data_IF_875738213113
#
_entry.id   IF_875738213113
#
_cell.length_a   1.000
_cell.length_b   1.000
_cell.length_c   1.000
_cell.angle_alpha   90.00
_cell.angle_beta   90.00
_cell.angle_gamma   90.00
#
_symmetry.space_group_name_H-M   'P 1'
#
loop_
_entity.id
_entity.type
_entity.pdbx_description
1 polymer ?
#
# COMPACT_ATOMS: atom_id res chain seq x y z
N UNK A 1 18.68 0.89 24.68
CA UNK A 1 18.56 2.63 24.55
C UNK A 1 18.22 2.60 23.18
N UNK A 2 16.85 2.59 22.82
CA UNK A 2 16.27 3.00 21.41
C UNK A 2 17.44 4.70 21.22
N UNK A 3 17.85 4.05 20.01
CA UNK A 3 18.71 5.50 19.44
C UNK A 3 17.59 6.19 18.72
N UNK A 4 16.84 7.39 19.22
CA UNK A 4 15.79 8.30 19.02
C UNK A 4 16.76 8.89 17.97
N UNK A 5 16.62 9.23 16.94
CA UNK A 5 17.13 9.24 15.95
C UNK A 5 16.31 10.98 15.37
N UNK A 6 16.98 11.95 16.69
CA UNK A 6 16.26 12.95 16.94
C UNK A 6 15.27 13.89 15.57
N UNK A 7 15.95 13.92 14.50
CA UNK A 7 15.05 14.22 13.62
C UNK A 7 13.72 13.31 12.80
N UNK A 8 13.78 12.09 13.57
CA UNK A 8 12.38 11.16 12.54
C UNK A 8 11.39 11.51 14.17
N UNK A 9 11.27 11.88 14.69
CA UNK A 9 9.86 12.46 15.64
C UNK A 9 9.65 13.93 15.11
N UNK A 10 10.45 14.97 15.05
CA UNK A 10 10.01 15.80 14.22
C UNK A 10 9.48 15.95 13.09
N UNK A 11 9.72 15.30 12.08
CA UNK A 11 9.19 14.64 10.49
C UNK A 11 7.95 13.59 11.02
N UNK A 12 7.96 13.03 11.67
CA UNK A 12 6.80 12.36 11.88
C UNK A 12 5.46 13.30 12.17
N UNK A 13 5.68 14.60 13.71
CA UNK A 13 5.05 15.33 14.48
C UNK A 13 4.10 16.40 14.12
N UNK A 14 5.22 16.65 12.33
CA UNK A 14 5.37 18.69 11.93
C UNK A 14 4.52 17.94 10.35
N UNK A 15 4.61 16.41 10.08
CA UNK A 15 4.39 16.01 8.28
C UNK A 15 3.55 15.07 8.09
N UNK A 16 2.82 14.24 9.26
CA UNK A 16 2.36 12.93 9.23
C UNK A 16 0.96 13.87 10.39
N UNK A 17 -0.39 13.07 9.62
CA UNK A 17 -1.83 13.93 10.37
C UNK A 17 -2.24 12.55 10.62
N UNK A 18 -2.71 12.10 11.98
CA UNK A 18 -3.44 10.72 11.81
C UNK A 18 -5.04 11.40 11.42
N UNK A 19 -5.58 10.65 10.41
CA UNK A 19 -6.91 10.57 10.02
C UNK A 19 -8.15 9.99 11.50
N UNK A 20 -9.13 10.53 11.81
CA UNK A 20 -10.10 10.41 12.45
C UNK A 20 -11.02 9.27 11.95
N UNK A 21 -11.24 9.33 10.92
CA UNK A 21 -11.93 8.38 10.24
C UNK A 21 -11.50 7.52 9.42
N UNK A 22 -12.20 5.74 9.20
CA UNK A 22 -11.75 5.07 8.07
C UNK A 22 -11.90 5.63 7.00
N UNK A 23 -10.81 6.10 6.29
CA UNK A 23 -10.49 6.48 5.05
C UNK A 23 -9.72 5.29 3.85
N UNK A 24 -10.32 5.49 2.57
CA UNK A 24 -9.34 5.14 1.64
C UNK A 24 -8.55 6.21 0.75
N UNK A 25 -7.72 6.02 0.10
CA UNK A 25 -6.96 6.69 -0.94
C UNK A 25 -6.93 6.78 -1.94
N UNK A 26 -7.06 7.22 -3.28
CA UNK A 26 -6.92 7.22 -4.44
C UNK A 26 -5.65 8.00 -4.69
N UNK A 27 -4.37 6.80 -5.23
CA UNK A 27 -3.18 7.54 -5.67
C UNK A 27 -3.24 7.19 -7.48
N UNK A 28 -2.96 8.16 -7.79
CA UNK A 28 -2.84 8.11 -9.04
C UNK A 28 -1.44 9.20 -9.75
N UNK A 29 -0.59 8.19 -10.71
CA UNK A 29 0.25 8.40 -11.23
C UNK A 29 0.03 9.01 -12.51
N UNK A 30 0.88 9.92 -13.62
CA UNK A 30 0.54 10.26 -14.88
C UNK A 30 1.69 10.40 -15.06
N UNK A 31 2.62 9.19 -16.41
CA UNK A 31 3.79 9.56 -17.02
C UNK A 31 3.36 9.37 -18.55
N UNK A 32 3.87 9.78 -19.28
CA UNK A 32 3.74 10.28 -20.80
C UNK A 32 2.19 10.63 -21.07
N UNK A 33 1.59 11.23 -20.17
CA UNK A 33 0.50 11.36 -20.66
C UNK A 33 -0.96 10.47 -20.35
N UNK A 34 -0.14 9.40 -20.19
CA UNK A 34 -0.64 8.61 -19.45
C UNK A 34 -1.25 7.89 -17.97
N UNK A 35 -2.72 8.20 -17.53
CA UNK A 35 -2.91 8.07 -15.98
C UNK A 35 -2.66 6.52 -15.76
N UNK A 36 -2.05 6.01 -14.23
CA UNK A 36 -2.51 4.76 -13.79
C UNK A 36 -3.26 5.36 -12.07
N UNK A 37 -4.08 4.49 -11.88
CA UNK A 37 -4.96 4.91 -10.85
C UNK A 37 -4.98 3.95 -9.86
N UNK A 38 -5.14 3.93 -8.56
CA UNK A 38 -5.32 2.74 -7.66
C UNK A 38 -5.51 3.42 -6.29
N UNK A 39 -6.36 2.37 -5.99
CA UNK A 39 -6.72 2.66 -4.00
C UNK A 39 -4.83 2.57 -3.29
N UNK A 40 -5.24 3.56 -2.14
CA UNK A 40 -4.23 3.18 -0.93
C UNK A 40 -4.98 2.30 0.05
N UNK A 41 -4.54 1.50 0.83
CA UNK A 41 -5.46 0.72 1.85
C UNK A 41 -4.38 -0.08 2.62
N UNK A 42 -5.32 -0.56 3.79
CA UNK A 42 -3.90 -1.03 4.25
C UNK A 42 -4.94 -2.64 4.15
N UNK A 43 -3.90 -3.34 4.01
CA UNK A 43 -4.37 -5.14 3.21
C UNK A 43 -4.06 -5.93 4.45
N UNK A 44 -5.01 -7.09 4.61
CA UNK A 44 -4.76 -8.07 5.87
C UNK A 44 -3.25 -8.98 5.49
N UNK A 45 -3.05 -8.98 6.97
CA UNK A 45 -2.03 -10.15 7.02
C UNK A 45 -2.47 -11.35 6.86
N UNK A 46 -3.74 -11.75 7.40
CA UNK A 46 -3.83 -12.78 7.28
C UNK A 46 -5.01 -13.30 5.96
N UNK A 47 -4.94 -12.39 5.05
CA UNK A 47 -5.38 -12.56 3.15
C UNK A 47 -4.19 -12.82 2.57
N UNK A 48 -2.52 -12.41 3.01
CA UNK A 48 -1.36 -12.72 2.46
C UNK A 48 -0.92 -14.33 3.38
N UNK A 49 -1.23 -14.85 4.29
CA UNK A 49 -1.21 -16.48 4.95
C UNK A 49 -2.04 -17.27 4.55
N UNK A 50 -3.70 -16.67 4.19
CA UNK A 50 -4.11 -18.02 3.64
C UNK A 50 -4.22 -17.34 2.03
N UNK A 51 -3.33 -16.61 1.44
CA UNK A 51 -2.37 -16.64 -0.08
C UNK A 51 -4.15 -16.45 -1.16
N UNK A 52 -4.99 -15.76 -0.14
CA UNK A 52 -5.83 -14.25 -0.97
C UNK A 52 -4.81 -13.30 -1.71
N UNK A 53 -3.53 -13.14 -1.33
CA UNK A 53 -2.69 -12.26 -1.58
C UNK A 53 -1.55 -13.57 -2.07
N UNK A 54 -1.83 -13.38 -3.32
CA UNK A 54 -0.68 -14.25 -4.03
C UNK A 54 0.76 -13.34 -4.36
N UNK A 55 1.84 -14.48 -3.82
CA UNK A 55 2.91 -13.90 -4.70
C UNK A 55 3.40 -15.25 -5.55
N UNK A 56 4.50 -14.10 -6.32
CA UNK A 56 4.98 -14.80 -7.34
C UNK A 56 6.89 -15.06 -7.16
N UNK A 57 7.45 -14.87 -6.45
CA UNK A 57 9.14 -14.04 -5.77
C UNK A 57 9.02 -15.13 -4.16
N UNK A 58 10.13 -15.74 -4.30
CA UNK A 58 10.81 -16.05 -2.92
C UNK A 58 11.81 -15.09 -2.39
N UNK A 59 10.98 -14.57 -1.16
CA UNK A 59 12.21 -13.51 -0.11
C UNK A 59 13.31 -14.26 0.17
N UNK A 60 14.23 -13.56 0.05
CA UNK A 60 15.65 -13.50 0.72
C UNK A 60 15.94 -12.86 2.58
N UNK A 61 16.10 -14.33 3.14
CA UNK A 61 16.07 -13.63 4.29
C UNK A 61 16.73 -12.28 4.93
N UNK A 62 18.20 -12.08 4.46
CA UNK A 62 19.23 -11.42 4.65
C UNK A 62 18.37 -10.51 5.04
N UNK A 63 17.82 -9.78 3.35
CA UNK A 63 17.24 -8.96 2.52
C UNK A 63 16.07 -8.66 3.96
N UNK A 64 15.28 -9.66 4.33
CA UNK A 64 14.06 -8.97 5.30
C UNK A 64 14.27 -9.25 7.03
N UNK A 65 15.75 -9.35 7.14
CA UNK A 65 15.87 -8.82 8.62
C UNK A 65 15.89 -7.51 8.88
N UNK A 66 16.68 -6.78 7.82
CA UNK A 66 16.74 -5.42 7.75
C UNK A 66 15.41 -5.18 7.74
N UNK A 67 14.47 -5.50 7.17
CA UNK A 67 13.30 -4.90 7.14
C UNK A 67 12.26 -5.14 8.27
N UNK A 68 12.35 -6.11 8.73
CA UNK A 68 11.63 -6.49 10.03
C UNK A 68 12.41 -5.66 11.62
N UNK A 69 13.92 -5.28 10.97
CA UNK A 69 13.91 -4.47 11.91
C UNK A 69 13.93 -2.77 12.28
N UNK A 70 13.55 -2.37 10.83
CA UNK A 70 12.80 -1.12 10.56
C UNK A 70 11.85 -1.17 11.01
N UNK A 71 10.78 -2.04 10.10
CA UNK A 71 9.48 -1.72 10.79
C UNK A 71 8.84 -1.75 12.12
N UNK A 72 9.71 -2.75 13.02
CA UNK A 72 9.50 -3.36 14.18
C UNK A 72 10.13 -2.01 15.16
N UNK A 73 11.29 -1.48 14.72
CA UNK A 73 11.46 0.04 15.50
C UNK A 73 10.82 0.90 15.28
N UNK A 74 10.68 1.11 14.18
CA UNK A 74 9.38 2.70 13.64
C UNK A 74 8.07 2.15 14.04
N UNK A 75 7.52 0.97 14.36
CA UNK A 75 5.83 0.71 14.62
C UNK A 75 5.36 1.49 13.13
N UNK A 76 5.92 1.46 12.24
CA UNK A 76 5.34 2.49 11.13
C UNK A 76 5.70 1.49 9.81
N UNK A 77 5.17 1.56 8.79
CA UNK A 77 5.90 1.35 7.41
C UNK A 77 5.74 2.59 6.66
N UNK A 78 6.61 2.61 6.11
CA UNK A 78 7.04 3.55 5.21
C UNK A 78 6.79 3.52 4.07
N UNK A 79 6.87 2.25 3.37
CA UNK A 79 6.41 2.45 1.78
C UNK A 79 5.69 1.63 1.41
N UNK A 80 4.27 1.73 0.37
CA UNK A 80 3.84 0.93 0.21
C UNK A 80 3.92 -0.30 -0.53
N UNK A 81 3.09 -1.62 -0.44
CA UNK A 81 3.18 -2.64 -1.48
C UNK A 81 2.39 -2.46 -2.64
N UNK A 82 3.09 -2.58 -3.33
CA UNK A 82 2.22 -2.40 -4.95
C UNK A 82 1.16 -4.11 -5.00
N UNK A 83 -0.32 -3.74 -5.13
CA UNK A 83 -0.59 -5.03 -5.94
C UNK A 83 -1.52 -4.62 -6.41
N UNK A 84 -2.12 -5.81 -7.27
CA UNK A 84 -2.71 -5.73 -8.44
C UNK A 84 -3.87 -6.62 -7.88
N UNK A 85 -4.95 -6.28 -8.13
CA UNK A 85 -6.42 -7.43 -9.38
C UNK A 85 -7.15 -6.89 -10.14
N UNK A 86 -7.92 -7.93 -10.28
CA UNK A 86 -8.99 -7.86 -11.27
C UNK A 86 -10.03 -6.69 -10.75
N UNK A 87 -10.24 -6.12 -12.04
CA UNK A 87 -10.60 -4.58 -11.92
C UNK A 87 -12.51 -4.96 -11.88
N UNK A 88 -12.77 -4.20 -10.91
CA UNK A 88 -14.20 -4.59 -11.00
C UNK A 88 -14.86 -3.37 -10.72
N UNK A 89 -16.12 -3.17 -11.96
CA UNK A 89 -16.72 -1.72 -12.33
C UNK A 89 -17.80 -1.08 -11.04
N UNK A 90 -17.79 -1.54 -9.59
CA UNK A 90 -18.11 -0.92 -8.63
C UNK A 90 -17.50 -0.10 -7.99
N UNK A 91 -15.88 -0.76 -7.94
CA UNK A 91 -14.95 0.36 -7.51
C UNK A 91 -14.15 1.03 -8.10
N UNK A 92 -13.88 0.94 -9.88
CA UNK A 92 -13.94 1.56 -10.73
C UNK A 92 -14.76 2.99 -10.64
N UNK A 93 -16.38 2.87 -10.62
CA UNK A 93 -17.15 4.17 -10.82
C UNK A 93 -17.17 5.08 -9.93
N UNK A 94 -16.80 4.09 -8.49
CA UNK A 94 -17.02 5.20 -7.20
C UNK A 94 -15.21 5.94 -7.31
N UNK A 95 -14.62 5.19 -7.88
CA UNK A 95 -12.78 6.18 -7.79
C UNK A 95 -13.12 6.75 -9.54
N UNK A 96 -13.52 6.75 -10.22
CA UNK A 96 -13.41 7.86 -11.53
C UNK A 96 -14.78 8.72 -10.74
N UNK A 97 -15.39 8.67 -10.27
CA UNK A 97 -16.34 10.20 -9.84
C UNK A 97 -15.63 11.26 -9.07
N UNK A 98 -14.75 10.34 -7.90
CA UNK A 98 -13.88 11.22 -7.18
C UNK A 98 -12.86 12.04 -8.07
N UNK A 99 -12.28 11.20 -9.02
CA UNK A 99 -11.23 11.98 -10.13
C UNK A 99 -11.85 13.05 -10.53
N UNK A 100 -12.89 12.85 -11.27
CA UNK A 100 -13.93 13.72 -12.13
C UNK A 100 -14.58 15.35 -11.17
N UNK A 101 -14.74 14.74 -9.89
CA UNK A 101 -15.77 15.60 -9.44
C UNK A 101 -14.80 16.61 -8.19
N UNK A 102 -13.73 15.74 -7.72
CA UNK A 102 -13.23 15.95 -6.54
C UNK A 102 -11.87 16.61 -6.49
N UNK A 103 -11.69 17.93 -6.12
CA UNK A 103 -10.20 18.24 -6.08
C UNK A 103 -9.21 17.47 -5.28
N UNK A 104 -8.17 16.86 -6.53
CA UNK A 104 -6.96 16.35 -4.88
C UNK A 104 -6.76 17.06 -4.16
N UNK A 105 -6.20 16.19 -3.25
CA UNK A 105 -5.86 16.75 -1.84
C UNK A 105 -4.30 16.88 -2.19
N UNK A 106 -3.20 16.35 -2.84
CA UNK A 106 -2.25 16.40 -3.44
C UNK A 106 -2.18 16.33 -4.70
N UNK A 107 -1.49 17.37 -5.29
CA UNK A 107 -0.96 17.79 -7.21
C UNK A 107 0.07 18.11 -7.45
N UNK A 108 0.95 17.30 -7.58
CA UNK A 108 2.44 17.74 -8.25
C UNK A 108 3.25 17.20 -8.58
N UNK A 109 3.95 17.62 -10.09
CA UNK A 109 4.89 17.07 -10.40
C UNK A 109 6.48 16.87 -9.98
N UNK A 110 7.10 15.73 -9.78
CA UNK A 110 8.50 15.28 -9.47
C UNK A 110 8.87 15.98 -10.37
N UNK A 111 10.18 15.43 -10.49
CA UNK A 111 11.74 15.92 -10.89
C UNK A 111 11.95 14.63 -12.30
N UNK A 112 11.17 13.60 -12.02
CA UNK A 112 11.28 13.01 -13.35
C UNK A 112 10.21 12.83 -13.97
N UNK A 113 9.56 14.15 -14.17
CA UNK A 113 8.38 14.77 -15.01
C UNK A 113 6.94 13.69 -14.44
N UNK A 114 6.71 12.82 -13.70
CA UNK A 114 5.60 12.12 -13.39
C UNK A 114 4.52 12.78 -12.64
N UNK A 115 3.67 12.86 -12.96
CA UNK A 115 2.73 13.25 -11.58
C UNK A 115 2.02 12.88 -10.91
N UNK A 116 1.92 13.05 -9.99
CA UNK A 116 1.19 12.83 -8.71
C UNK A 116 -0.32 12.90 -8.10
N UNK A 117 -1.22 12.52 -8.61
CA UNK A 117 -2.49 13.27 -7.44
C UNK A 117 -2.38 12.21 -6.43
N UNK A 118 -3.68 12.54 -5.49
CA UNK A 118 -4.08 12.19 -4.43
C UNK A 118 -5.54 12.94 -4.03
N UNK A 119 -6.65 11.60 -4.01
CA UNK A 119 -7.75 12.31 -3.40
C UNK A 119 -7.91 10.94 -2.29
N UNK A 120 -8.92 11.83 -1.12
CA UNK A 120 -9.47 10.75 -0.32
C UNK A 120 -11.03 10.59 -0.04
N UNK A 121 -11.00 9.19 0.10
CA UNK A 121 -12.56 8.69 -0.04
C UNK A 121 -12.79 8.86 1.62
N UNK A 122 -13.54 9.68 2.07
CA UNK A 122 -14.11 9.39 3.33
C UNK A 122 -15.74 9.69 3.41
N UNK A 123 -16.08 9.32 2.61
CA UNK A 123 -17.84 9.27 2.20
C UNK A 123 -18.03 7.48 3.12
N UNK A 124 -19.28 7.35 3.95
CA UNK A 124 -18.87 5.89 4.96
C UNK A 124 -19.88 5.35 3.82
N UNK A 125 -20.92 5.82 2.97
CA UNK A 125 -21.24 4.98 2.29
C UNK A 125 -20.06 4.21 1.02
N UNK A 126 -19.46 4.96 0.47
CA UNK A 126 -18.30 4.95 -0.74
C UNK A 126 -17.09 3.74 -0.11
N UNK A 127 -17.08 4.01 1.30
CA UNK A 127 -15.91 3.38 2.44
C UNK A 127 -16.22 1.95 2.29
N UNK A 128 -17.64 1.76 2.63
CA UNK A 128 -18.69 0.50 2.94
C UNK A 128 -18.81 -0.03 1.72
N UNK A 129 -18.95 0.72 0.39
CA UNK A 129 -18.95 -0.11 -0.75
C UNK A 129 -17.78 -0.55 -1.39
N UNK A 130 -16.49 0.13 -1.10
CA UNK A 130 -15.51 -0.36 -1.87
C UNK A 130 -15.03 -1.80 -1.10
N UNK A 131 -15.23 -1.53 0.56
CA UNK A 131 -14.91 -2.75 0.83
C UNK A 131 -15.95 -3.61 0.90
N UNK A 132 -16.89 -3.84 0.24
CA UNK A 132 -17.92 -4.68 0.16
C UNK A 132 -17.37 -5.34 -1.10
N UNK A 133 -16.99 -4.46 -2.56
CA UNK A 133 -16.52 -5.12 -3.55
C UNK A 133 -15.46 -6.21 -3.26
N UNK A 134 -14.09 -5.47 -2.26
CA UNK A 134 -13.14 -6.27 -2.65
C UNK A 134 -13.52 -7.42 -1.61
N UNK A 135 -14.65 -7.76 -0.39
CA UNK A 135 -14.94 -9.03 -0.12
C UNK A 135 -15.28 -9.82 -1.66
N UNK A 136 -15.64 -9.58 -2.85
CA UNK A 136 -15.88 -10.70 -3.74
C UNK A 136 -14.86 -10.76 -4.60
N UNK A 137 -13.54 -10.59 -4.42
CA UNK A 137 -12.25 -10.55 -4.76
C UNK A 137 -11.12 -11.47 -4.28
N UNK A 138 -11.45 -12.53 -5.02
CA UNK A 138 -10.88 -13.89 -4.61
C UNK A 138 -9.16 -14.04 -4.75
N UNK A 139 -8.79 -13.33 -5.82
CA UNK A 139 -7.32 -13.07 -5.45
C UNK A 139 -6.98 -11.72 -5.84
N UNK A 140 -5.91 -11.51 -4.65
CA UNK A 140 -4.84 -9.95 -5.35
C UNK A 140 -3.22 -10.71 -5.58
N UNK A 141 -2.64 -9.88 -6.49
CA UNK A 141 -1.41 -10.47 -6.66
C UNK A 141 -0.42 -9.16 -5.91
N UNK A 142 0.69 -10.03 -5.71
CA UNK A 142 2.18 -8.71 -5.84
C UNK A 142 2.49 -8.14 -6.74
N UNK A 143 2.20 -7.27 -7.17
CA UNK A 143 3.02 -6.66 -8.02
C UNK A 143 4.63 -6.30 -7.60
N UNK A 144 5.05 -5.45 -6.70
CA UNK A 144 6.42 -5.40 -6.24
C UNK A 144 6.36 -4.72 -4.91
N UNK A 145 7.15 -5.45 -4.37
CA UNK A 145 7.61 -5.28 -2.50
C UNK A 145 7.59 -6.70 -1.46
N UNK A 146 7.67 -7.53 -2.32
CA UNK A 146 7.46 -9.11 -1.74
C UNK A 146 8.08 -8.81 -0.29
N UNK A 147 9.30 -8.44 -0.57
CA UNK A 147 10.07 -8.13 0.85
C UNK A 147 9.95 -7.73 1.84
N UNK A 148 9.18 -6.17 1.31
CA UNK A 148 8.06 -5.40 2.15
C UNK A 148 6.52 -6.02 2.66
N UNK A 149 6.11 -6.92 1.72
CA UNK A 149 4.89 -7.63 2.42
C UNK A 149 5.61 -8.90 3.11
N UNK A 150 6.56 -9.53 3.26
CA UNK A 150 7.07 -10.62 4.07
C UNK A 150 7.47 -10.14 5.45
N UNK A 151 7.81 -8.92 5.45
CA UNK A 151 8.27 -8.70 6.79
C UNK A 151 7.38 -7.84 7.11
N UNK A 152 6.55 -7.50 6.99
CA UNK A 152 5.42 -6.65 7.61
C UNK A 152 4.44 -7.68 7.96
N UNK A 153 4.42 -9.09 7.54
CA UNK A 153 3.34 -10.22 7.53
C UNK A 153 4.14 -10.67 9.08
N UNK A 154 5.99 -10.59 8.93
CA UNK A 154 6.77 -11.52 10.19
C UNK A 154 6.47 -10.61 11.60
N UNK A 155 6.33 -8.86 11.22
CA UNK A 155 6.10 -8.77 12.07
C UNK A 155 5.17 -8.80 13.09
N UNK A 156 3.62 -8.58 11.93
CA UNK A 156 2.55 -8.60 12.89
C UNK A 156 1.93 -9.63 13.39
N UNK A 157 3.07 -10.99 13.04
CA UNK A 157 2.51 -12.58 13.70
C UNK A 157 3.92 -12.64 14.94
N UNK A 158 4.28 -11.82 14.88
CA UNK A 158 5.20 -11.41 15.90
C UNK A 158 4.50 -10.90 17.12
N UNK A 159 3.89 -9.55 17.27
CA UNK A 159 3.05 -8.91 18.01
C UNK A 159 1.96 -9.63 18.28
N UNK A 160 1.52 -10.33 17.10
CA UNK A 160 0.52 -11.22 18.07
C UNK A 160 0.79 -12.34 19.22
N UNK A 161 1.88 -12.63 18.69
CA UNK A 161 2.24 -13.89 19.66
C UNK A 161 2.90 -13.13 21.29
N UNK A 162 3.58 -11.66 20.82
CA UNK A 162 3.73 -10.66 22.10
C UNK A 162 2.39 -10.31 22.80
N UNK A 163 1.11 -9.87 22.04
CA UNK A 163 -0.29 -9.69 22.65
C UNK A 163 -1.35 -10.58 22.54
N UNK A 164 -1.51 -12.15 23.32
CA UNK A 164 -2.23 -13.03 22.68
C UNK A 164 -4.16 -12.87 22.95
N UNK A 165 -3.76 -11.50 23.53
CA UNK A 165 -5.42 -10.77 23.81
C UNK A 165 -5.94 -9.99 22.25
N UNK A 166 -5.23 -9.81 21.30
CA UNK A 166 -5.80 -9.08 19.86
C UNK A 166 -6.93 -9.33 19.71
N UNK A 167 -7.17 -8.59 18.89
CA UNK A 167 -8.61 -8.69 18.35
C UNK A 167 -9.35 -8.93 17.19
N UNK A 168 -7.95 -8.23 16.42
CA UNK A 168 -7.78 -8.76 15.03
C UNK A 168 -8.11 -7.26 14.38
N UNK A 169 -8.08 -5.69 14.86
CA UNK A 169 -8.37 -4.45 14.60
C UNK A 169 -7.26 -3.73 14.78
N UNK A 170 -6.00 -4.49 15.32
CA UNK A 170 -4.98 -3.92 15.68
C UNK A 170 -4.02 -3.52 14.11
N UNK A 171 -3.76 -2.64 14.18
CA UNK A 171 -2.44 -1.81 13.74
C UNK A 171 -1.62 -3.07 12.81
N UNK A 172 -0.89 -3.74 13.69
CA UNK A 172 -0.29 -4.91 13.02
C UNK A 172 -0.99 -5.99 12.48
N UNK A 173 -2.00 -5.88 12.33
CA UNK A 173 -2.96 -6.49 11.76
C UNK A 173 -2.94 -6.55 10.07
N UNK A 174 -2.24 -5.48 9.60
CA UNK A 174 -2.55 -4.90 8.40
C UNK A 174 -0.92 -4.57 7.80
N UNK A 175 -0.88 -3.90 6.66
CA UNK A 175 0.08 -3.18 6.19
C UNK A 175 -0.61 -2.68 4.65
N UNK A 176 0.45 -1.32 4.72
CA UNK A 176 0.09 -0.49 3.39
C UNK A 176 0.44 -1.06 2.21
N UNK A 177 -0.70 -0.66 1.63
CA UNK A 177 -0.73 -1.04 0.13
C UNK A 177 -1.35 0.11 -0.80
N UNK A 178 -0.62 0.02 -1.90
CA UNK A 178 -1.56 0.69 -3.29
C UNK A 178 -2.28 -0.47 -4.02
N UNK A 179 -3.60 -0.41 -4.26
CA UNK A 179 -3.54 -1.54 -5.14
C UNK A 179 -4.10 -0.97 -6.54
N UNK A 180 -3.85 -1.68 -7.77
CA UNK A 180 -3.91 -1.15 -8.69
C UNK A 180 -5.25 -2.33 -9.97
N UNK A 181 -6.15 -1.78 -10.48
CA UNK A 181 -6.86 -2.79 -11.54
C UNK A 181 -5.90 -3.27 -12.38
N UNK A 182 -5.67 -4.55 -12.99
CA UNK A 182 -5.21 -4.93 -13.90
C UNK A 182 -5.21 -4.55 -15.31
N UNK A 183 -6.20 -3.63 -15.37
CA UNK A 183 -5.91 -2.90 -17.02
C UNK A 183 -5.41 -1.15 -16.24
N UNK A 184 -5.38 -0.67 -15.27
CA UNK A 184 -4.87 0.33 -15.26
C UNK A 184 -3.05 0.09 -15.70
N UNK A 185 -2.88 -1.10 -15.52
CA UNK A 185 -1.42 -1.38 -15.69
C UNK A 185 -0.89 -1.77 -16.50
N UNK A 186 0.88 -1.33 -16.93
CA UNK A 186 1.46 -1.34 -18.10
C UNK A 186 2.88 -2.34 -17.64
N UNK A 187 2.70 -2.83 -18.43
CA UNK A 187 3.85 -3.97 -18.63
C UNK A 187 5.26 -3.04 -19.53
N UNK A 188 6.23 -2.68 -18.34
CA UNK A 188 7.37 -2.45 -19.82
C UNK A 188 8.53 -3.35 -19.78
N UNK A 189 9.09 -3.68 -20.91
CA UNK A 189 10.93 -3.97 -21.20
C UNK A 189 11.45 -4.02 -20.04
N UNK A 190 12.18 -4.82 -19.02
CA UNK A 190 13.21 -5.06 -18.08
C UNK A 190 14.21 -5.50 -19.20
N UNK A 191 14.81 -4.33 -19.53
CA UNK A 191 15.98 -4.28 -20.05
C UNK A 191 17.44 -4.21 -19.21
N UNK A 192 17.71 -5.27 -19.45
CA UNK A 192 19.78 -5.83 -18.46
C UNK A 192 20.56 -4.98 -19.36
N UNK A 193 20.96 -4.12 -18.83
CA UNK A 193 22.33 -3.38 -19.50
C UNK A 193 23.68 -4.18 -18.76
N UNK A 194 24.03 -4.44 -19.76
CA UNK A 194 25.23 -5.58 -19.09
C UNK A 194 26.52 -4.52 -19.21
N UNK A 195 26.76 -3.72 -18.55
CA UNK A 195 27.90 -3.39 -18.28
C UNK A 195 29.42 -4.17 -18.79
N UNK A 196 29.88 -3.98 -20.09
CA UNK A 196 30.95 -4.60 -19.85
C UNK A 196 32.26 -3.68 -19.38
N UNK A 197 33.11 -4.29 -18.11
CA UNK A 197 34.14 -4.09 -17.65
C UNK A 197 35.43 -4.27 -18.35
#
# INVERSE_FOLDING_TARGET
IGVRLVGSEMCIRDRYITDEDRSYYIYQLVMDGRPQTGLAACSSVDDYMNHVIKKHENTREDKEIDRITHVDTCSAQTGPIFLAYRSDKSIHDIVAAYVENETPIYDFTAVDGITHRVWKIAKKEDVDAIYKAFQKIDQIYIADGHHRAASAVKVGLKRRKENPGYTGEEEFNYFLSVLFPHDELRILDYNLSLIHI
#
